data_IF_315566398162
#
_entry.id   IF_315566398162
#
_cell.length_a   1.000
_cell.length_b   1.000
_cell.length_c   1.000
_cell.angle_alpha   90.00
_cell.angle_beta   90.00
_cell.angle_gamma   90.00
#
_symmetry.space_group_name_H-M   'P 1'
#
loop_
_entity.id
_entity.type
_entity.pdbx_description
1 polymer ?
#
# COMPACT_ATOMS: atom_id res chain seq x y z
N UNK A 1 10.92 7.49 1.24
CA UNK A 1 10.83 6.10 1.29
C UNK A 1 10.57 5.29 -0.01
N UNK A 2 9.01 5.44 -0.63
CA UNK A 2 9.01 4.76 -2.09
C UNK A 2 10.42 5.07 -2.54
N UNK A 3 10.78 6.31 -3.01
CA UNK A 3 11.63 6.63 -3.91
C UNK A 3 12.82 5.67 -3.43
N UNK A 4 13.46 5.76 -2.73
CA UNK A 4 14.45 5.14 -1.81
C UNK A 4 14.41 3.50 -2.18
N UNK A 5 13.08 3.08 -1.70
CA UNK A 5 12.87 1.41 -2.27
C UNK A 5 13.44 1.19 -3.79
N UNK A 6 13.05 2.13 -4.62
CA UNK A 6 12.81 1.95 -5.87
C UNK A 6 14.16 1.61 -6.34
N UNK A 7 15.21 2.71 -5.82
CA UNK A 7 16.76 2.75 -6.26
C UNK A 7 16.97 1.36 -5.90
N UNK A 8 16.81 0.08 -4.92
CA UNK A 8 17.18 -0.99 -4.94
C UNK A 8 15.88 -2.02 -5.76
N UNK A 9 15.16 -1.38 -6.90
CA UNK A 9 14.73 -2.13 -7.67
C UNK A 9 13.86 -3.58 -7.02
N UNK A 10 13.13 -3.44 -5.79
CA UNK A 10 12.04 -3.95 -5.08
C UNK A 10 11.01 -3.36 -4.95
N UNK A 11 10.08 -4.31 -5.45
CA UNK A 11 8.23 -3.52 -5.69
C UNK A 11 8.03 -3.69 -4.54
N UNK A 12 6.94 -2.38 -4.87
CA UNK A 12 6.74 -1.37 -3.52
C UNK A 12 5.29 -1.59 -3.15
N UNK A 13 4.67 -1.92 -2.21
CA UNK A 13 2.82 -1.73 -1.94
C UNK A 13 2.95 -0.70 -1.08
N UNK A 14 2.55 -0.50 -0.59
CA UNK A 14 2.02 1.27 0.38
C UNK A 14 0.66 0.57 1.28
N UNK A 15 0.64 0.02 2.12
CA UNK A 15 -0.43 0.24 3.28
C UNK A 15 -0.91 1.54 4.21
N UNK A 16 -2.44 2.41 4.18
CA UNK A 16 -2.69 3.44 5.20
C UNK A 16 -3.29 2.27 5.73
N UNK A 17 -3.09 2.46 7.39
CA UNK A 17 -3.46 1.92 8.35
C UNK A 17 -4.60 3.44 8.72
N UNK A 18 -5.60 3.10 8.34
CA UNK A 18 -6.92 3.43 8.97
C UNK A 18 -7.14 4.21 10.25
N UNK A 19 -7.35 5.15 10.48
CA UNK A 19 -8.01 5.05 12.01
C UNK A 19 -9.13 5.96 12.17
N UNK A 20 -9.74 6.12 13.33
CA UNK A 20 -10.82 6.49 13.41
C UNK A 20 -11.19 8.34 13.19
N UNK A 21 -9.94 8.99 13.45
CA UNK A 21 -9.80 10.25 13.17
C UNK A 21 -9.48 10.68 11.72
N UNK A 22 -9.51 9.95 11.05
CA UNK A 22 -8.73 9.88 9.66
C UNK A 22 -9.88 10.04 8.73
N UNK A 23 -9.58 11.59 7.65
CA UNK A 23 -10.98 11.79 6.89
C UNK A 23 -10.66 11.20 5.51
N UNK A 24 -11.73 10.77 4.69
CA UNK A 24 -11.76 10.44 3.49
C UNK A 24 -11.01 11.55 2.41
N UNK A 25 -10.93 12.68 2.55
CA UNK A 25 -10.05 13.53 2.12
C UNK A 25 -8.70 13.44 1.95
N UNK A 26 -8.09 12.74 3.20
CA UNK A 26 -6.62 12.89 4.19
C UNK A 26 -6.40 11.25 3.06
N UNK A 27 -6.92 10.43 3.33
CA UNK A 27 -7.11 9.30 2.93
C UNK A 27 -6.57 9.26 0.96
N UNK A 28 -7.72 9.94 0.61
CA UNK A 28 -7.60 10.13 -0.82
C UNK A 28 -6.67 11.02 -1.81
N UNK A 29 -5.95 11.69 -0.56
CA UNK A 29 -4.86 12.38 -0.87
C UNK A 29 -3.85 11.70 -1.04
N UNK A 30 -3.52 10.89 0.06
CA UNK A 30 -2.42 9.91 0.28
C UNK A 30 -2.06 9.01 -0.90
N UNK A 31 -3.70 8.25 -1.12
CA UNK A 31 -3.79 7.47 -2.11
C UNK A 31 -3.41 7.76 -3.49
N UNK A 32 -3.70 9.39 -3.92
CA UNK A 32 -3.37 10.09 -5.52
C UNK A 32 -2.17 10.35 -4.98
N UNK A 33 -1.37 10.18 -4.53
CA UNK A 33 0.67 10.69 -4.14
C UNK A 33 1.14 9.54 -4.63
N UNK A 34 0.72 8.29 -3.89
CA UNK A 34 1.47 6.97 -3.78
C UNK A 34 1.37 6.27 -5.63
N UNK A 35 -0.42 6.82 -6.02
CA UNK A 35 -0.95 6.59 -7.34
C UNK A 35 0.41 7.14 -8.49
N UNK A 36 0.56 8.31 -8.14
CA UNK A 36 1.16 9.49 -8.83
C UNK A 36 2.69 8.99 -8.76
N UNK A 37 3.28 7.90 -7.79
CA UNK A 37 4.88 7.23 -8.19
C UNK A 37 4.81 5.93 -9.01
N UNK A 38 3.43 5.89 -9.16
CA UNK A 38 3.17 4.57 -9.48
C UNK A 38 3.63 2.67 -9.09
N UNK A 39 2.71 3.15 -7.51
CA UNK A 39 3.33 2.35 -6.43
C UNK A 39 1.31 2.01 -6.00
N UNK A 40 1.22 0.89 -5.51
CA UNK A 40 0.05 0.06 -5.24
C UNK A 40 -0.36 0.48 -3.84
N UNK A 41 -1.59 0.60 -3.09
CA UNK A 41 -2.07 1.58 -2.14
C UNK A 41 -2.73 0.88 -1.92
N UNK A 42 -3.14 0.42 -0.57
CA UNK A 42 -4.06 -0.54 0.55
C UNK A 42 -4.67 0.08 1.61
N UNK A 43 -5.32 0.14 1.78
CA UNK A 43 -6.45 0.43 2.86
C UNK A 43 -6.42 -0.26 3.95
N UNK A 44 -6.27 -0.10 4.75
CA UNK A 44 -5.65 -1.36 6.05
C UNK A 44 -6.81 -1.01 7.23
N UNK A 45 -7.55 -1.47 7.28
CA UNK A 45 -8.32 -1.80 8.60
C UNK A 45 -8.22 -2.45 9.67
N UNK A 46 -6.89 -3.16 9.99
CA UNK A 46 -6.74 -4.68 10.64
C UNK A 46 -7.10 -4.24 12.39
N UNK A 47 -6.82 -2.91 12.65
CA UNK A 47 -7.38 -1.99 13.80
C UNK A 47 -8.11 -2.62 13.91
N UNK A 48 -9.34 -2.39 13.02
CA UNK A 48 -11.31 -2.20 13.77
C UNK A 48 -11.51 -3.93 13.18
N UNK A 49 -11.05 -4.58 12.06
CA UNK A 49 -11.23 -5.71 11.56
C UNK A 49 -10.46 -7.50 11.44
N UNK A 50 -9.37 -6.82 12.64
CA UNK A 50 -8.70 -8.09 12.43
C UNK A 50 -8.26 -8.50 11.33
N UNK A 51 -7.89 -9.76 10.35
CA UNK A 51 -7.15 -9.80 9.50
C UNK A 51 -8.05 -9.69 8.29
N UNK A 52 -9.49 -9.25 8.43
CA UNK A 52 -10.45 -8.81 7.75
C UNK A 52 -9.89 -7.41 6.89
N UNK A 53 -9.68 -7.04 7.91
CA UNK A 53 -9.13 -5.83 7.46
C UNK A 53 -7.70 -5.44 6.91
N UNK A 54 -6.97 -6.37 6.24
CA UNK A 54 -5.48 -6.74 5.38
C UNK A 54 -6.15 -7.28 4.46
N UNK A 55 -6.83 -7.91 3.74
CA UNK A 55 -7.15 -8.86 2.57
C UNK A 55 -6.81 -8.26 1.09
N UNK A 56 -7.15 -6.65 1.44
CA UNK A 56 -6.94 -6.09 0.38
C UNK A 56 -5.38 -5.79 -0.18
N UNK A 57 -4.71 -5.96 1.12
CA UNK A 57 -3.12 -5.40 1.15
C UNK A 57 -2.77 -7.02 0.93
N UNK A 58 -2.96 -8.41 1.62
CA UNK A 58 -2.27 -9.65 0.97
C UNK A 58 -2.64 -9.61 -0.35
N UNK A 59 -3.59 -9.30 -0.59
CA UNK A 59 -3.76 -9.72 -2.16
C UNK A 59 -2.52 -8.82 -3.11
N UNK A 60 -3.04 -7.97 -3.10
CA UNK A 60 -1.67 -6.44 -3.78
C UNK A 60 -0.52 -7.06 -3.08
N UNK A 61 -0.34 -8.01 -1.91
CA UNK A 61 1.52 -8.14 -1.99
C UNK A 61 1.72 -9.31 -2.65
N UNK A 62 0.68 -10.32 -2.57
CA UNK A 62 0.69 -11.46 -3.43
C UNK A 62 0.75 -11.15 -4.74
N UNK A 63 -0.27 -10.83 -5.53
CA UNK A 63 -0.19 -10.00 -7.11
C UNK A 63 0.95 -9.37 -7.40
N UNK A 64 1.83 -8.29 -6.07
CA UNK A 64 3.43 -7.91 -6.85
C UNK A 64 4.05 -8.73 -6.53
N UNK A 65 4.26 -9.55 -6.24
CA UNK A 65 5.07 -11.13 -5.76
C UNK A 65 5.51 -11.95 -7.13
N UNK A 66 3.79 -11.84 -7.70
CA UNK A 66 3.94 -13.03 -8.61
C UNK A 66 4.12 -11.82 -9.98
N UNK A 67 3.71 -10.75 -10.18
CA UNK A 67 3.89 -10.30 -11.19
C UNK A 67 5.20 -9.28 -11.61
N UNK A 68 5.77 -8.76 -10.53
CA UNK A 68 6.63 -7.88 -10.74
C UNK A 68 8.07 -8.64 -9.84
N UNK A 69 9.18 -8.73 -10.49
CA UNK A 69 10.45 -9.58 -9.95
C UNK A 69 11.02 -8.03 -9.03
N UNK A 70 12.17 -8.67 -8.47
CA UNK A 70 12.79 -7.65 -7.36
C UNK A 70 14.14 -8.11 -7.66
N UNK A 71 15.00 -6.96 -8.42
CA UNK A 71 16.56 -7.40 -8.64
C UNK A 71 17.76 -6.55 -7.57
N UNK A 72 17.51 -6.96 -6.50
CA UNK A 72 17.59 -6.11 -5.07
C UNK A 72 19.17 -7.58 -5.37
#
# INVERSE_FOLDING_TARGET
HIESIHKYDVPVVVAINKFTSDTDAEIKLIEKKCNELGVEVSLCEVWAKGGEGGIDLARKVVKTINEKKSNF
#
